data_IF_429145330783
#
_entry.id   IF_429145330783
#
_cell.length_a   1.000
_cell.length_b   1.000
_cell.length_c   1.000
_cell.angle_alpha   90.00
_cell.angle_beta   90.00
_cell.angle_gamma   90.00
#
_symmetry.space_group_name_H-M   'P 1'
#
loop_
_entity.id
_entity.type
_entity.pdbx_description
1 polymer ?
#
# COMPACT_ATOMS: atom_id res chain seq x y z
N UNK A 1 -10.36 -6.87 -19.81
CA UNK A 1 -11.09 -7.04 -18.49
C UNK A 1 -10.59 -7.42 -17.61
N UNK A 2 -10.17 -6.78 -16.66
CA UNK A 2 -9.15 -7.20 -15.36
C UNK A 2 -10.30 -7.83 -14.68
N UNK A 3 -9.95 -9.23 -14.19
CA UNK A 3 -10.85 -10.02 -13.21
C UNK A 3 -11.44 -9.05 -11.89
N UNK A 4 -12.44 -9.11 -11.90
CA UNK A 4 -12.92 -8.21 -10.75
C UNK A 4 -13.18 -9.12 -9.65
N UNK A 5 -13.22 -10.63 -9.47
CA UNK A 5 -12.69 -11.16 -8.56
C UNK A 5 -11.70 -11.70 -7.95
N UNK A 6 -10.48 -11.00 -8.65
CA UNK A 6 -8.99 -11.09 -8.06
C UNK A 6 -9.03 -10.14 -6.38
N UNK A 7 -8.63 -11.33 -5.61
CA UNK A 7 -9.10 -10.96 -4.13
C UNK A 7 -7.40 -11.04 -3.43
N UNK A 8 -6.16 -11.36 -4.28
CA UNK A 8 -4.63 -10.93 -3.84
C UNK A 8 -4.28 -10.63 -4.82
N UNK A 9 -3.15 -9.12 -4.86
CA UNK A 9 -2.23 -9.21 -5.84
C UNK A 9 -1.31 -8.79 -4.78
N UNK A 10 0.14 -9.23 -5.57
CA UNK A 10 1.63 -8.89 -5.43
C UNK A 10 1.91 -8.27 -6.86
N UNK A 11 2.67 -6.84 -6.40
CA UNK A 11 3.58 -6.37 -7.29
C UNK A 11 4.48 -6.39 -7.36
N UNK A 12 5.70 -6.80 -7.70
CA UNK A 12 7.25 -6.64 -7.54
C UNK A 12 8.27 -6.22 -8.35
N UNK A 13 9.03 -5.72 -8.34
CA UNK A 13 10.57 -5.28 -9.66
C UNK A 13 9.76 -4.53 -10.51
N UNK A 14 8.86 -3.48 -10.19
CA UNK A 14 8.09 -3.08 -11.62
C UNK A 14 9.25 -1.38 -11.39
N UNK A 15 10.82 -1.84 -12.64
CA UNK A 15 11.74 -0.55 -12.25
C UNK A 15 11.11 0.63 -13.09
N UNK A 16 9.94 0.16 -13.79
CA UNK A 16 9.90 1.19 -15.19
C UNK A 16 8.30 2.00 -14.52
N UNK A 17 7.31 1.69 -13.16
CA UNK A 17 6.50 2.55 -12.57
C UNK A 17 6.82 3.75 -11.87
N UNK A 18 6.12 4.48 -11.92
CA UNK A 18 6.34 5.94 -11.71
C UNK A 18 5.26 6.44 -10.33
N UNK A 19 3.78 5.09 -10.64
CA UNK A 19 2.77 5.75 -9.81
C UNK A 19 1.62 3.84 -9.52
N UNK A 20 1.17 3.98 -8.70
CA UNK A 20 0.47 2.81 -8.12
C UNK A 20 -0.92 3.10 -8.29
N UNK A 21 -0.90 4.49 -8.43
CA UNK A 21 -2.38 4.81 -9.18
C UNK A 21 -2.69 4.73 -10.80
N UNK A 22 -1.89 4.53 -11.12
CA UNK A 22 -1.53 3.85 -12.95
C UNK A 22 -1.92 2.39 -12.88
N UNK A 23 -2.19 2.07 -12.22
CA UNK A 23 -2.87 0.34 -12.42
C UNK A 23 -4.09 0.10 -12.24
N UNK A 24 -4.97 1.58 -11.64
CA UNK A 24 -5.95 1.54 -11.18
C UNK A 24 -6.78 0.45 -10.40
N UNK A 25 -6.10 0.37 -9.33
CA UNK A 25 -6.44 -1.05 -8.56
C UNK A 25 -7.82 -0.55 -7.97
N UNK A 26 -8.04 0.86 -8.05
CA UNK A 26 -9.31 1.56 -7.27
C UNK A 26 -10.76 0.55 -7.92
N UNK A 27 -10.40 -0.50 -9.21
CA UNK A 27 -11.36 -1.16 -10.03
C UNK A 27 -11.29 -2.49 -9.77
N UNK A 28 -10.50 -2.82 -8.68
CA UNK A 28 -10.55 -4.46 -7.97
C UNK A 28 -11.38 -3.99 -6.69
N UNK A 29 -13.05 -4.42 -6.96
CA UNK A 29 -13.64 -4.06 -5.98
C UNK A 29 -13.55 -5.50 -5.26
N UNK A 30 -12.94 -6.45 -5.29
CA UNK A 30 -12.69 -7.86 -4.71
C UNK A 30 -11.59 -8.17 -3.95
N UNK A 31 -10.86 -6.95 -4.50
CA UNK A 31 -9.07 -7.11 -3.55
C UNK A 31 -8.93 -6.67 -1.93
N UNK A 32 -8.48 -7.95 -1.82
CA UNK A 32 -8.67 -7.80 0.16
C UNK A 32 -6.98 -7.91 0.51
N UNK A 33 -6.28 -8.30 -0.02
CA UNK A 33 -4.81 -8.22 -0.27
C UNK A 33 -3.52 -7.69 -1.30
N UNK A 34 -3.18 -6.69 -1.23
CA UNK A 34 -1.69 -6.41 -1.68
C UNK A 34 -0.96 -5.78 -1.47
N UNK A 35 0.10 -6.49 -2.27
CA UNK A 35 1.55 -6.59 -1.92
C UNK A 35 2.31 -5.50 -2.78
N UNK A 36 3.18 -4.60 -2.64
CA UNK A 36 3.77 -3.59 -3.33
C UNK A 36 5.37 -4.15 -2.68
N UNK A 37 6.33 -4.04 -3.29
CA UNK A 37 7.73 -4.68 -3.24
C UNK A 37 8.50 -4.40 -4.40
N UNK A 38 9.52 -3.53 -4.20
CA UNK A 38 10.92 -3.30 -4.82
C UNK A 38 10.53 -2.57 -6.06
N UNK A 39 9.93 -1.61 -5.66
CA UNK A 39 9.67 -0.29 -6.43
C UNK A 39 10.53 0.81 -6.90
N UNK A 40 11.12 1.46 -7.90
CA UNK A 40 11.93 2.48 -7.86
C UNK A 40 11.46 3.93 -7.57
N UNK A 41 12.90 4.65 -7.35
CA UNK A 41 12.42 5.91 -5.92
C UNK A 41 11.43 6.69 -6.87
N UNK A 42 11.01 6.92 -7.79
CA UNK A 42 10.34 7.97 -8.39
C UNK A 42 8.81 7.46 -8.13
N UNK A 43 8.54 6.38 -7.63
CA UNK A 43 7.19 5.45 -7.09
C UNK A 43 6.67 6.36 -6.35
N UNK A 44 5.32 6.69 -6.29
CA UNK A 44 4.15 7.54 -5.62
C UNK A 44 3.18 6.87 -5.20
N UNK A 45 2.70 6.77 -4.02
CA UNK A 45 1.40 6.25 -3.48
C UNK A 45 0.89 7.25 -2.57
N UNK A 46 -0.17 7.39 -3.51
CA UNK A 46 -1.55 8.35 -3.19
C UNK A 46 -2.77 8.15 -2.40
N UNK A 47 -3.40 8.94 -2.20
CA UNK A 47 -4.44 9.10 -1.89
C UNK A 47 -5.30 8.40 -2.43
N UNK A 48 -6.42 7.44 -2.57
CA UNK A 48 -7.42 6.84 -4.04
C UNK A 48 -6.81 6.21 -5.14
N UNK A 49 -5.45 5.77 -4.96
CA UNK A 49 -4.60 4.82 -5.57
C UNK A 49 -5.17 3.31 -5.13
N UNK A 50 -5.70 3.18 -4.45
CA UNK A 50 -6.43 1.63 -3.56
C UNK A 50 -7.33 2.03 -3.52
N UNK A 51 -8.47 0.78 -3.32
CA UNK A 51 -10.11 0.53 -2.94
C UNK A 51 -10.03 0.40 -1.47
N UNK A 52 -11.62 0.69 -0.89
CA UNK A 52 -11.67 0.68 0.43
C UNK A 52 -11.77 -1.12 0.86
N UNK A 53 -11.78 -1.88 -0.01
CA UNK A 53 -11.78 -3.45 -0.12
C UNK A 53 -10.70 -3.87 0.63
N UNK A 54 -9.53 -3.33 0.94
CA UNK A 54 -8.41 -4.09 1.22
C UNK A 54 -8.31 -4.11 2.55
N UNK A 55 -8.03 -4.99 3.43
CA UNK A 55 -8.05 -5.66 4.81
C UNK A 55 -6.62 -5.57 5.19
N UNK A 56 -5.55 -5.80 3.62
CA UNK A 56 -4.54 -6.33 3.99
C UNK A 56 -3.26 -5.49 2.66
N UNK A 57 -2.51 -5.03 3.43
CA UNK A 57 -1.60 -3.75 2.88
C UNK A 57 0.10 -4.58 3.44
N UNK A 58 0.60 -5.25 2.04
CA UNK A 58 2.29 -4.65 2.79
C UNK A 58 2.71 -4.21 1.50
N UNK A 59 3.98 -3.40 2.11
CA UNK A 59 4.73 -2.57 1.29
C UNK A 59 6.13 -2.77 1.81
N UNK A 60 6.96 -2.89 0.97
CA UNK A 60 8.57 -3.60 1.36
C UNK A 60 9.70 -2.69 0.25
N UNK A 61 10.69 -2.08 0.56
CA UNK A 61 11.46 -1.46 -0.45
C UNK A 61 10.93 -0.53 -1.43
N UNK A 62 10.13 0.63 -0.52
CA UNK A 62 9.88 1.97 -1.09
C UNK A 62 10.60 3.18 -0.31
N UNK A 63 11.59 3.04 -1.53
CA UNK A 63 12.53 4.32 -1.00
C UNK A 63 12.48 5.50 -0.96
N UNK A 64 11.22 5.95 -1.56
CA UNK A 64 10.80 7.44 -1.18
C UNK A 64 9.24 6.96 -0.30
N UNK A 65 8.67 6.51 -0.03
CA UNK A 65 7.29 6.06 0.86
C UNK A 65 7.84 7.04 2.51
N UNK A 66 7.59 8.41 2.60
CA UNK A 66 7.82 8.78 3.47
C UNK A 66 6.19 9.34 4.62
N UNK A 67 5.44 8.91 3.93
CA UNK A 67 4.01 9.17 4.89
C UNK A 67 3.26 7.97 4.00
N UNK A 68 2.16 7.76 5.23
CA UNK A 68 0.86 6.82 4.67
C UNK A 68 -0.52 7.81 4.93
N UNK A 69 -0.25 8.85 5.74
CA UNK A 69 -1.34 9.47 6.21
C UNK A 69 -2.25 10.03 5.26
N UNK A 70 -2.29 10.36 4.16
CA UNK A 70 -3.30 10.21 2.86
C UNK A 70 -4.15 9.15 2.81
N UNK A 71 -3.23 8.10 2.64
CA UNK A 71 -3.87 6.46 1.81
C UNK A 71 -4.93 6.04 3.53
N UNK A 72 -4.02 6.09 4.58
CA UNK A 72 -4.32 5.31 5.60
C UNK A 72 -6.03 5.42 6.11
N UNK A 73 -6.46 6.68 5.60
CA UNK A 73 -7.70 7.17 6.03
C UNK A 73 -8.95 6.68 5.11
N UNK A 74 -8.39 6.13 3.86
CA UNK A 74 -9.21 5.68 2.57
C UNK A 74 -9.29 4.54 2.64
N UNK A 75 -8.57 3.50 3.06
CA UNK A 75 -8.84 1.78 3.67
C UNK A 75 -9.66 1.97 4.96
N UNK A 76 -10.91 1.66 4.77
CA UNK A 76 -11.65 1.73 5.89
C UNK A 76 -11.79 0.28 6.33
N UNK A 77 -11.88 -0.57 5.54
CA UNK A 77 -11.73 -2.11 5.89
C UNK A 77 -9.95 -2.78 6.25
N UNK A 78 -9.13 -1.94 6.37
CA UNK A 78 -7.94 -2.23 6.51
C UNK A 78 -7.87 -2.93 8.00
N UNK A 79 -7.06 -4.35 8.19
CA UNK A 79 -6.95 -4.87 9.44
C UNK A 79 -5.71 -5.40 9.65
N UNK A 80 -4.75 -4.99 8.53
CA UNK A 80 -3.17 -5.51 8.20
C UNK A 80 -2.40 -4.71 7.50
N UNK A 81 -1.43 -3.67 8.61
CA UNK A 81 -0.90 -2.93 7.80
C UNK A 81 0.98 -3.50 7.83
N UNK A 82 1.59 -3.58 7.47
CA UNK A 82 3.24 -3.99 7.10
C UNK A 82 4.39 -3.15 6.07
N UNK A 83 4.59 -2.43 6.52
CA UNK A 83 5.91 -1.76 6.39
C UNK A 83 7.17 -2.00 6.63
N UNK A 84 7.81 -2.54 5.41
CA UNK A 84 9.25 -2.78 5.77
C UNK A 84 10.34 -2.42 5.07
N UNK A 85 11.27 -1.85 5.20
CA UNK A 85 12.53 -1.21 4.60
C UNK A 85 12.37 0.32 3.91
N UNK A 86 11.20 0.66 4.30
CA UNK A 86 10.63 1.86 3.59
C UNK A 86 11.11 2.91 4.64
N UNK A 87 11.60 4.18 4.36
CA UNK A 87 11.76 5.96 5.00
C UNK A 87 10.59 6.16 6.04
N UNK A 88 9.73 5.76 5.83
CA UNK A 88 8.56 5.71 6.49
C UNK A 88 8.88 5.11 8.27
N UNK A 89 9.57 3.94 7.92
CA UNK A 89 10.22 2.73 9.41
C UNK A 89 10.76 3.57 10.43
N UNK A 90 11.37 4.84 9.81
CA UNK A 90 12.46 5.18 10.76
C UNK A 90 11.80 6.30 11.19
N UNK A 91 10.67 6.69 11.13
CA UNK A 91 9.79 8.21 11.51
C UNK A 91 9.31 7.90 13.01
N UNK A 92 8.91 8.59 14.05
CA UNK A 92 9.03 8.40 14.99
C UNK A 92 7.35 8.07 14.91
N UNK A 93 7.07 7.18 15.36
CA UNK A 93 5.45 6.63 15.15
C UNK A 93 4.57 7.47 15.76
N UNK A 94 3.58 8.66 15.02
CA UNK A 94 2.39 9.65 15.48
C UNK A 94 1.98 8.71 16.63
N UNK A 95 2.50 9.65 18.16
CA UNK A 95 1.30 8.82 19.09
C UNK A 95 0.22 8.11 19.29
N UNK A 96 -0.62 8.32 18.07
CA UNK A 96 -2.08 7.12 17.58
C UNK A 96 -1.83 6.01 17.09
N UNK A 97 -0.33 5.48 16.80
CA UNK A 97 0.16 4.44 15.78
C UNK A 97 0.07 3.14 16.82
N UNK A 98 -0.02 2.83 18.02
CA UNK A 98 0.04 2.04 19.01
C UNK A 98 -0.50 0.49 18.88
N UNK A 99 -1.25 0.66 18.15
CA UNK A 99 -2.36 -0.68 17.90
C UNK A 99 -2.31 -1.30 16.68
N UNK A 100 -1.12 -1.45 15.77
CA UNK A 100 -0.90 -1.83 14.56
C UNK A 100 0.50 -2.40 14.27
N UNK A 101 1.43 -2.75 15.59
CA UNK A 101 2.27 -2.81 15.57
C UNK A 101 2.39 -4.81 16.11
N UNK A 102 2.14 -5.43 15.52
CA UNK A 102 1.93 -7.30 16.16
C UNK A 102 3.27 -7.34 17.12
N UNK A 103 3.11 -7.53 18.07
CA UNK A 103 4.11 -8.50 19.06
C UNK A 103 4.48 -9.42 18.06
#
# INVERSE_FOLDING_TARGET
>A
MFPTALTRLAIQDCGKMKAVCNLKLTKLTSLTHLELRGFPETLRLEAGCLNESIEELRITDLPHLDSLSGLIPTLKNLRRLKVDKCPLVNQKPPSRMHKLIPQ
#
